data_IF_489301642253
#
_entry.id   IF_489301642253
#
_cell.length_a   1.000
_cell.length_b   1.000
_cell.length_c   1.000
_cell.angle_alpha   90.00
_cell.angle_beta   90.00
_cell.angle_gamma   90.00
#
_symmetry.space_group_name_H-M   'P 1'
#
loop_
_entity.id
_entity.type
_entity.pdbx_description
1 polymer ?
#
# COMPACT_ATOMS: atom_id res chain seq x y z
N UNK A 1 15.30 -5.29 -26.01
CA UNK A 1 15.37 -6.48 -25.23
C UNK A 1 16.31 -5.38 -23.63
N UNK A 2 15.75 -5.42 -23.19
CA UNK A 2 15.63 -4.71 -22.09
C UNK A 2 17.36 -4.94 -21.12
N UNK A 3 18.22 -3.77 -21.11
CA UNK A 3 19.01 -3.71 -20.52
C UNK A 3 18.90 -4.21 -18.64
N UNK A 4 19.85 -4.84 -18.51
CA UNK A 4 19.64 -5.71 -17.35
C UNK A 4 19.20 -4.53 -16.06
N UNK A 5 20.38 -3.13 -16.22
CA UNK A 5 19.86 -1.89 -15.39
C UNK A 5 18.31 -1.34 -15.28
N UNK A 6 17.66 -1.27 -16.04
CA UNK A 6 16.00 -1.09 -16.77
C UNK A 6 15.07 -1.82 -16.17
N UNK A 7 15.63 -3.58 -16.13
CA UNK A 7 14.90 -4.18 -15.41
C UNK A 7 14.66 -4.22 -14.08
N UNK A 8 16.06 -4.01 -13.32
CA UNK A 8 16.15 -3.69 -12.09
C UNK A 8 15.38 -2.07 -11.51
N UNK A 9 15.33 -1.22 -11.96
CA UNK A 9 14.71 -0.22 -12.03
C UNK A 9 13.29 -0.40 -12.12
N UNK A 10 12.62 -1.15 -12.63
CA UNK A 10 11.16 -1.09 -12.94
C UNK A 10 10.51 -2.27 -11.82
N UNK A 11 11.26 -2.76 -11.04
CA UNK A 11 10.71 -3.83 -9.87
C UNK A 11 11.29 -2.90 -8.39
N UNK A 12 12.54 -2.10 -8.63
CA UNK A 12 12.67 -1.50 -7.48
C UNK A 12 12.34 -0.11 -6.79
N UNK A 13 11.67 0.07 -7.84
CA UNK A 13 11.30 1.50 -7.43
C UNK A 13 9.97 1.04 -6.48
N UNK A 14 8.85 -0.13 -7.17
CA UNK A 14 7.69 -0.13 -6.82
C UNK A 14 7.87 -1.03 -5.11
N UNK A 15 8.62 -1.79 -4.80
CA UNK A 15 9.34 -1.99 -3.52
C UNK A 15 9.76 -1.00 -3.27
N UNK A 16 10.34 -0.50 -3.32
CA UNK A 16 10.99 0.84 -2.63
C UNK A 16 9.33 1.91 -1.88
N UNK A 17 8.82 1.96 -2.77
CA UNK A 17 7.39 2.32 -2.73
C UNK A 17 6.50 1.98 -1.21
N UNK A 18 6.67 0.31 -1.78
CA UNK A 18 5.82 -0.98 -0.69
C UNK A 18 6.76 -0.52 0.69
N UNK A 19 7.79 -0.53 0.52
CA UNK A 19 8.65 -0.22 2.10
C UNK A 19 8.44 0.96 2.73
N UNK A 20 8.18 2.22 1.94
CA UNK A 20 7.44 3.42 2.76
C UNK A 20 6.11 2.92 3.08
N UNK A 21 5.24 2.58 2.16
CA UNK A 21 3.57 2.16 2.25
C UNK A 21 3.35 1.56 3.36
N UNK A 22 4.34 0.56 3.72
CA UNK A 22 4.34 -0.33 5.19
C UNK A 22 4.50 0.13 6.49
N UNK A 23 5.78 0.68 5.97
CA UNK A 23 6.51 1.43 7.12
C UNK A 23 5.96 2.86 7.87
N UNK A 24 5.31 3.47 6.82
CA UNK A 24 4.81 4.87 7.53
C UNK A 24 3.80 4.58 8.53
N UNK A 25 2.50 3.57 8.27
CA UNK A 25 1.65 3.38 8.75
C UNK A 25 2.04 2.50 10.38
N UNK A 26 3.09 1.79 10.27
CA UNK A 26 3.49 0.78 11.48
C UNK A 26 4.35 2.15 12.51
N UNK A 27 5.11 2.84 11.80
CA UNK A 27 6.10 3.84 12.81
C UNK A 27 4.61 4.94 13.53
N UNK A 28 3.14 5.65 12.59
CA UNK A 28 2.51 6.18 13.05
C UNK A 28 1.65 5.24 14.13
N UNK A 29 1.48 3.62 13.83
CA UNK A 29 0.91 3.05 15.31
C UNK A 29 1.45 2.91 16.20
N UNK A 30 3.10 3.38 16.19
CA UNK A 30 3.48 2.52 17.07
C UNK A 30 3.51 4.29 18.02
N UNK A 31 3.76 5.44 17.33
CA UNK A 31 4.02 6.79 18.24
C UNK A 31 2.30 6.86 18.67
N UNK A 32 1.52 6.47 18.51
CA UNK A 32 -0.17 6.55 18.69
C UNK A 32 -0.50 5.29 19.70
N UNK A 33 0.32 4.53 19.94
CA UNK A 33 -0.22 3.13 20.40
C UNK A 33 -0.64 3.46 22.11
N UNK A 34 -0.68 4.64 23.08
CA UNK A 34 -0.89 5.17 24.31
C UNK A 34 -2.36 5.38 23.86
N UNK A 35 -3.20 6.28 22.96
CA UNK A 35 -4.56 6.53 22.75
C UNK A 35 -5.19 5.51 22.70
N UNK A 36 -6.27 5.66 23.83
CA UNK A 36 -7.45 4.44 23.57
C UNK A 36 -8.05 4.54 22.35
N UNK A 37 -7.84 5.07 21.21
CA UNK A 37 -8.41 4.99 20.01
C UNK A 37 -7.90 4.28 18.94
N UNK A 38 -8.04 3.18 19.10
CA UNK A 38 -7.93 1.87 17.98
C UNK A 38 -8.99 2.55 16.42
N UNK A 39 -9.73 3.31 17.05
CA UNK A 39 -10.38 3.84 15.80
C UNK A 39 -10.18 5.13 14.57
N UNK A 40 -8.91 5.45 15.86
CA UNK A 40 -8.12 6.77 14.62
C UNK A 40 -6.88 6.15 14.06
N UNK A 41 -6.80 4.88 14.35
CA UNK A 41 -5.33 4.37 13.69
C UNK A 41 -5.46 4.03 12.34
N UNK A 42 -7.03 2.76 12.09
CA UNK A 42 -7.50 2.41 10.98
C UNK A 42 -7.79 3.74 9.96
N UNK A 43 -8.39 4.97 10.77
CA UNK A 43 -8.67 6.24 9.88
C UNK A 43 -7.47 6.93 9.25
N UNK A 44 -6.36 6.90 10.48
CA UNK A 44 -4.72 7.45 9.81
C UNK A 44 -4.48 6.54 8.53
N UNK A 45 -4.15 5.06 8.66
CA UNK A 45 -4.36 4.66 7.33
C UNK A 45 -4.79 4.07 6.38
N UNK A 46 -6.10 4.69 6.72
CA UNK A 46 -7.12 4.56 5.11
C UNK A 46 -6.84 5.80 4.94
N UNK A 47 -6.68 7.09 5.31
CA UNK A 47 -6.47 8.36 5.18
C UNK A 47 -5.19 8.35 4.48
N UNK A 48 -4.08 7.75 4.53
CA UNK A 48 -2.82 7.60 4.12
C UNK A 48 -2.50 6.94 2.91
N UNK A 49 -3.32 5.72 2.50
CA UNK A 49 -3.73 5.27 1.87
C UNK A 49 -4.53 5.77 0.25
N UNK A 50 -5.70 6.45 0.88
CA UNK A 50 -6.81 7.24 -0.51
C UNK A 50 -5.56 8.55 -0.74
N UNK A 51 -5.07 8.85 0.40
CA UNK A 51 -4.56 10.50 -0.14
C UNK A 51 -3.16 10.92 -0.35
N UNK A 52 -2.64 9.83 0.37
CA UNK A 52 -0.75 10.26 0.22
C UNK A 52 0.30 9.31 -0.47
N UNK A 53 -0.15 8.41 -0.37
CA UNK A 53 0.06 6.58 -1.30
C UNK A 53 -0.40 6.89 -2.69
N UNK A 54 -1.27 7.56 -3.67
CA UNK A 54 -0.98 7.41 -4.68
C UNK A 54 -0.56 9.04 -5.30
N UNK A 55 0.40 9.95 -4.33
CA UNK A 55 1.22 10.88 -5.01
C UNK A 55 2.53 10.29 -5.03
N UNK A 56 3.04 9.60 -3.73
CA UNK A 56 4.10 9.02 -3.84
C UNK A 56 4.31 8.07 -4.73
N UNK A 57 3.78 7.50 -5.31
CA UNK A 57 3.35 6.51 -6.68
C UNK A 57 3.90 7.25 -7.91
N UNK A 58 3.69 8.73 -7.96
CA UNK A 58 3.74 9.32 -9.14
C UNK A 58 5.54 10.17 -9.53
N UNK A 59 5.83 9.58 -8.17
CA UNK A 59 7.32 10.45 -8.10
C UNK A 59 8.10 9.02 -9.10
N UNK A 60 8.27 7.79 -8.92
CA UNK A 60 8.92 6.55 -9.07
C UNK A 60 8.36 6.24 -10.51
N UNK A 61 7.02 6.87 -11.01
CA UNK A 61 5.99 6.59 -12.44
C UNK A 61 6.93 7.13 -13.05
N UNK A 62 7.13 8.67 -12.98
CA UNK A 62 7.75 9.41 -13.51
C UNK A 62 9.25 9.37 -14.12
N UNK A 63 9.57 8.84 -12.99
CA UNK A 63 11.55 8.40 -13.07
C UNK A 63 11.72 7.53 -13.91
N UNK A 64 11.23 6.57 -14.42
CA UNK A 64 11.21 5.47 -15.06
C UNK A 64 10.66 5.72 -16.53
N UNK A 65 11.76 5.72 -17.46
CA UNK A 65 11.59 5.27 -18.67
C UNK A 65 10.70 3.70 -19.32
N UNK A 66 9.62 3.90 -19.78
CA UNK A 66 8.97 2.84 -20.15
C UNK A 66 8.90 2.95 -21.68
N UNK A 67 9.77 1.38 -22.29
CA UNK A 67 10.39 0.89 -23.12
C UNK A 67 8.98 0.68 -24.46
N UNK A 68 7.44 -0.45 -22.79
CA UNK A 68 6.65 -1.07 -24.21
C UNK A 68 5.21 -0.50 -23.17
N UNK A 69 4.34 -0.62 -23.67
CA UNK A 69 2.91 -0.27 -22.72
C UNK A 69 2.70 -1.02 -21.52
N UNK A 70 3.46 -2.43 -21.83
CA UNK A 70 3.30 -3.80 -21.27
C UNK A 70 3.71 -3.58 -19.95
N UNK A 71 4.79 -2.77 -19.94
CA UNK A 71 6.01 -2.91 -18.89
C UNK A 71 5.02 -1.24 -17.84
N UNK A 72 4.53 -0.15 -18.78
CA UNK A 72 3.79 0.40 -17.47
C UNK A 72 2.56 0.21 -17.31
N UNK A 73 2.05 -0.97 -17.96
CA UNK A 73 0.53 -2.13 -17.07
C UNK A 73 1.19 -1.93 -15.82
N UNK A 74 2.51 -3.10 -16.04
CA UNK A 74 2.73 -4.03 -14.85
C UNK A 74 2.91 -3.35 -13.64
N UNK A 75 4.06 -1.97 -14.09
CA UNK A 75 4.49 -0.88 -12.89
C UNK A 75 2.79 -0.47 -12.40
N UNK A 76 2.15 0.23 -12.90
CA UNK A 76 0.61 0.54 -12.44
C UNK A 76 0.43 -0.56 -11.35
N UNK A 77 0.46 -1.39 -11.79
CA UNK A 77 -0.54 -2.90 -11.23
C UNK A 77 0.25 -3.06 -10.39
N UNK A 78 1.91 -3.58 -10.07
CA UNK A 78 2.69 -3.71 -8.98
C UNK A 78 2.67 -2.78 -7.68
N UNK A 79 2.46 -1.30 -8.32
CA UNK A 79 2.89 -0.23 -7.36
C UNK A 79 1.60 0.92 -6.79
N UNK A 80 0.38 0.65 -7.48
CA UNK A 80 -0.24 1.57 -6.88
C UNK A 80 -1.40 0.11 -7.12
N UNK A 81 -2.43 -0.53 -7.87
CA UNK A 81 -3.62 -1.69 -7.56
C UNK A 81 -2.84 -2.78 -6.37
N UNK A 82 -2.04 -3.12 -6.17
CA UNK A 82 -1.62 -4.57 -5.27
C UNK A 82 -1.78 -3.69 -4.36
N UNK A 83 -0.89 -3.01 -3.97
CA UNK A 83 -1.37 -1.76 -2.16
C UNK A 83 -2.75 -2.10 -1.99
N UNK A 84 -3.90 -1.58 -2.98
CA UNK A 84 -5.00 -1.52 -2.68
C UNK A 84 -5.67 -2.40 -2.69
N UNK A 85 -5.57 -3.60 -3.25
CA UNK A 85 -5.56 -4.71 -3.26
C UNK A 85 -5.52 -5.73 -1.98
N UNK A 86 -4.49 -5.31 -1.53
CA UNK A 86 -4.39 -6.11 0.30
C UNK A 86 -5.00 -5.18 1.05
N UNK A 87 -5.09 -3.35 1.07
CA UNK A 87 -5.92 -2.84 1.71
C UNK A 87 -7.34 -3.41 1.94
N UNK A 88 -8.03 -4.07 1.08
CA UNK A 88 -9.27 -4.42 0.72
C UNK A 88 -9.18 -5.66 1.30
N UNK A 89 -8.59 -6.50 0.79
CA UNK A 89 -8.51 -7.66 1.76
C UNK A 89 -8.34 -7.71 3.29
N UNK A 90 -7.40 -6.97 4.04
CA UNK A 90 -7.29 -6.93 5.23
C UNK A 90 -8.60 -5.81 5.47
N UNK A 91 -9.54 -5.02 5.12
CA UNK A 91 -10.62 -4.41 5.88
C UNK A 91 -11.90 -5.84 5.70
N UNK A 92 -11.85 -6.22 4.95
CA UNK A 92 -12.91 -7.51 4.13
C UNK A 92 -12.09 -8.37 5.53
N UNK A 93 -10.98 -8.83 5.77
CA UNK A 93 -10.81 -9.71 7.07
C UNK A 93 -11.41 -9.01 8.28
N UNK A 94 -10.57 -8.19 8.67
CA UNK A 94 -11.09 -7.20 9.77
C UNK A 94 -12.82 -7.32 9.59
N UNK A 95 -13.77 -6.84 9.13
CA UNK A 95 -14.75 -6.90 8.66
C UNK A 95 -15.57 -8.35 9.30
N UNK A 96 -15.29 -9.07 8.39
CA UNK A 96 -15.58 -10.60 8.60
C UNK A 96 -15.34 -10.81 10.10
N UNK A 97 -14.22 -10.75 10.94
CA UNK A 97 -13.65 -10.77 12.11
C UNK A 97 -14.64 -10.36 13.06
N UNK A 98 -15.04 -9.41 12.63
CA UNK A 98 -15.71 -8.45 13.73
C UNK A 98 -17.09 -9.56 13.77
N UNK A 99 -17.74 -9.14 12.52
CA UNK A 99 -19.03 -10.15 12.61
C UNK A 99 -19.55 -11.51 13.32
N UNK A 100 -17.74 -11.73 12.68
CA UNK A 100 -17.93 -13.32 13.34
C UNK A 100 -18.09 -13.41 15.00
N UNK A 101 -17.70 -12.31 15.76
CA UNK A 101 -17.07 -12.05 17.05
C UNK A 101 -18.83 -11.85 17.66
N UNK A 102 -19.44 -10.44 16.82
CA UNK A 102 -21.33 -10.56 16.79
C UNK A 102 -21.61 -11.84 17.26
N UNK A 103 -21.54 -12.53 16.10
CA UNK A 103 -23.11 -13.87 15.64
C UNK A 103 -22.45 -14.93 17.09
N UNK A 104 -21.30 -14.81 17.78
CA UNK A 104 -20.61 -15.66 19.19
C UNK A 104 -20.61 -14.82 20.01
N UNK A 105 -21.32 -14.61 20.73
CA UNK A 105 -21.12 -13.45 22.04
C UNK A 105 -21.30 -14.39 23.40
N UNK A 106 -19.86 -15.60 23.10
CA UNK A 106 -19.76 -16.18 24.49
C UNK A 106 -18.18 -16.76 24.29
#
# INVERSE_FOLDING_TARGET
MLTLNQRSKLFFYPILYWIIFIFFPIVIAYIYQDNSSIINFSGILMFFVIFVAPFLYFIPYKTIIFENKKQKILFVFLGLMLPYLFLLAFLSYKIANNFSRSNFPF
#
